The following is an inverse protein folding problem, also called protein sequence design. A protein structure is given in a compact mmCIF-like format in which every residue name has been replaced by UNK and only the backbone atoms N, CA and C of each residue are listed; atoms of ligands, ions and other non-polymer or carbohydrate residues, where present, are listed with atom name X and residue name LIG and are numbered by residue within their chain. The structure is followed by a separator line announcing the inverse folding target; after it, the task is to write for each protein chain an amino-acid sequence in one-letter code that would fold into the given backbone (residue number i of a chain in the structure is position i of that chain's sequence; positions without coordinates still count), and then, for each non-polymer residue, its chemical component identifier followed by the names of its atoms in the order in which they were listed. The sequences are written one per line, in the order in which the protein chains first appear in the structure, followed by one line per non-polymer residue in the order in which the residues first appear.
data_IF_820899224592
#
_entry.id   IF_820899224592
#
_cell.length_a   1.000
_cell.length_b   1.000
_cell.length_c   1.000
_cell.angle_alpha   90.00
_cell.angle_beta   90.00
_cell.angle_gamma   90.00
#
_symmetry.space_group_name_H-M   'P 1'
#
loop_
_entity.id
_entity.type
_entity.pdbx_description
1 polymer ?
#
# COMPACT_ATOMS: atom_id res chain seq x y z
N UNK A 1 6.49 16.09 -12.38
CA UNK A 1 7.25 16.55 -11.30
C UNK A 1 7.34 17.32 -10.68
N UNK A 2 6.76 18.30 -11.23
CA UNK A 2 5.89 19.87 -10.05
C UNK A 2 4.42 19.64 -9.16
N UNK A 3 3.72 18.35 -9.70
CA UNK A 3 2.77 18.16 -9.14
C UNK A 3 3.59 16.92 -7.95
N UNK A 4 4.45 16.31 -8.66
CA UNK A 4 4.55 14.87 -7.25
C UNK A 4 5.47 15.12 -6.45
N UNK A 5 6.43 16.37 -6.56
CA UNK A 5 7.42 16.29 -5.36
C UNK A 5 7.03 18.31 -4.75
N UNK A 6 7.40 18.24 -4.01
CA UNK A 6 7.15 19.17 -2.96
C UNK A 6 8.00 20.47 -3.40
N UNK A 7 7.42 21.63 -3.77
CA UNK A 7 7.57 22.83 -4.54
C UNK A 7 8.77 23.58 -3.53
N UNK A 8 9.45 23.98 -3.34
CA UNK A 8 10.61 25.33 -2.81
C UNK A 8 9.60 26.44 -3.43
N UNK A 9 9.43 27.04 -1.99
CA UNK A 9 9.41 28.36 -2.04
C UNK A 9 10.32 29.59 -3.05
N UNK A 10 9.99 30.50 -3.49
CA UNK A 10 10.69 31.77 -3.94
C UNK A 10 11.64 31.75 -3.87
N UNK A 11 12.53 31.74 -2.26
CA UNK A 11 13.25 32.06 -1.61
C UNK A 11 14.12 30.83 -1.64
N UNK A 12 13.57 29.83 -1.40
CA UNK A 12 14.38 27.91 -1.36
C UNK A 12 14.72 27.94 -2.39
N UNK A 13 14.17 28.49 -4.06
CA UNK A 13 14.62 28.12 -5.44
C UNK A 13 15.67 29.21 -5.33
N UNK A 14 15.73 30.68 -4.94
CA UNK A 14 16.66 31.29 -4.95
C UNK A 14 18.33 30.68 -4.40
N UNK A 15 17.79 30.74 -3.17
CA UNK A 15 18.91 29.71 -2.99
C UNK A 15 19.35 28.50 -2.97
N UNK A 16 18.69 27.62 -4.07
CA UNK A 16 18.74 26.46 -3.87
C UNK A 16 20.07 25.56 -3.43
N UNK A 17 21.29 26.14 -4.49
CA UNK A 17 22.18 25.76 -4.79
C UNK A 17 22.70 24.36 -5.74
N UNK A 18 22.86 23.47 -4.98
CA UNK A 18 23.26 21.75 -5.92
C UNK A 18 22.41 21.28 -5.50
N UNK A 19 21.68 20.72 -6.27
CA UNK A 19 20.84 19.61 -5.63
C UNK A 19 21.38 18.36 -5.36
N UNK A 20 20.85 17.92 -4.01
CA UNK A 20 21.24 16.58 -3.28
C UNK A 20 21.11 15.46 -4.25
N UNK A 21 20.59 15.31 -5.08
CA UNK A 21 20.19 14.28 -6.41
C UNK A 21 19.40 15.01 -7.59
N UNK A 22 19.96 13.98 -8.53
CA UNK A 22 19.35 14.92 -10.25
C UNK A 22 19.04 13.36 -10.87
N UNK A 23 17.76 13.81 -11.65
CA UNK A 23 17.25 12.84 -12.20
C UNK A 23 17.29 13.03 -14.08
N UNK A 24 17.94 12.94 -14.44
CA UNK A 24 18.35 12.97 -16.11
C UNK A 24 17.08 12.16 -16.80
N UNK A 25 15.54 12.32 -17.04
CA UNK A 25 14.33 12.08 -17.94
C UNK A 25 14.81 12.00 -19.47
N UNK A 26 15.64 10.93 -20.21
CA UNK A 26 16.14 11.16 -21.58
C UNK A 26 15.26 9.57 -21.80
N UNK A 27 13.77 10.00 -21.41
CA UNK A 27 12.70 8.35 -21.62
C UNK A 27 12.41 8.40 -23.16
N UNK A 28 12.75 9.61 -24.12
CA UNK A 28 12.13 9.24 -25.42
C UNK A 28 13.45 8.48 -26.11
N UNK A 29 14.80 8.55 -25.72
CA UNK A 29 15.70 7.93 -26.18
C UNK A 29 15.50 6.50 -25.65
N UNK A 30 15.72 5.73 -26.65
CA UNK A 30 16.01 4.42 -25.86
C UNK A 30 18.36 4.36 -25.44
N UNK A 31 17.68 3.14 -24.27
CA UNK A 31 18.85 2.78 -24.58
C UNK A 31 19.76 1.68 -25.28
N UNK A 32 20.97 1.61 -25.30
CA UNK A 32 21.94 0.75 -25.91
C UNK A 32 21.77 -0.47 -25.49
N UNK A 33 21.03 -1.55 -26.03
CA UNK A 33 21.32 -2.87 -25.41
C UNK A 33 22.44 -4.00 -25.88
N UNK A 34 23.66 -3.26 -26.24
CA UNK A 34 24.93 -3.89 -26.37
C UNK A 34 25.70 -3.48 -25.15
N UNK A 35 25.16 -2.47 -24.68
CA UNK A 35 25.78 -2.40 -22.89
C UNK A 35 25.82 -2.89 -21.97
N UNK A 36 26.73 -3.67 -21.89
CA UNK A 36 27.03 -4.85 -20.21
C UNK A 36 25.69 -4.82 -19.52
N UNK A 37 24.94 -5.86 -19.26
CA UNK A 37 24.03 -5.76 -18.07
C UNK A 37 22.51 -5.14 -18.98
N UNK A 38 22.48 -4.40 -20.05
CA UNK A 38 21.13 -3.83 -20.88
C UNK A 38 20.28 -5.69 -21.41
N UNK A 39 19.49 -5.40 -20.86
CA UNK A 39 18.45 -6.53 -21.24
C UNK A 39 17.33 -6.14 -22.30
N UNK A 40 17.05 -4.72 -22.35
CA UNK A 40 16.12 -4.14 -23.45
C UNK A 40 16.54 -3.06 -23.87
N UNK A 41 15.84 -1.73 -24.59
CA UNK A 41 15.90 -0.49 -25.01
C UNK A 41 15.58 0.12 -24.22
N UNK A 42 14.84 -0.46 -23.19
CA UNK A 42 14.81 0.58 -21.29
C UNK A 42 15.79 0.14 -20.82
N UNK A 43 15.60 1.20 -19.74
CA UNK A 43 16.71 1.41 -18.69
C UNK A 43 16.20 2.64 -17.70
N UNK A 44 16.17 1.98 -16.61
CA UNK A 44 16.42 2.93 -15.15
C UNK A 44 17.28 2.74 -14.23
N UNK A 45 18.32 3.50 -14.28
CA UNK A 45 19.74 3.21 -13.72
C UNK A 45 19.99 4.08 -12.36
N UNK A 46 19.87 3.79 -11.55
CA UNK A 46 20.17 4.95 -9.86
C UNK A 46 21.61 4.52 -9.59
N UNK A 47 22.46 5.56 -9.73
CA UNK A 47 23.85 5.54 -9.08
C UNK A 47 24.11 6.30 -7.38
N UNK A 48 23.96 6.11 -6.46
CA UNK A 48 24.22 6.15 -5.67
C UNK A 48 25.41 7.09 -4.66
N UNK A 49 26.41 6.97 -5.40
CA UNK A 49 27.48 7.28 -5.53
C UNK A 49 27.61 8.74 -6.02
N UNK A 50 27.02 8.86 -7.17
CA UNK A 50 27.00 10.44 -8.26
C UNK A 50 25.57 10.96 -7.77
N UNK A 51 24.62 10.58 -7.08
CA UNK A 51 23.67 11.14 -6.39
C UNK A 51 22.64 11.17 -7.94
N UNK A 52 22.53 10.60 -8.80
CA UNK A 52 22.05 10.72 -9.83
C UNK A 52 21.19 9.19 -10.84
N UNK A 53 19.86 9.65 -11.32
CA UNK A 53 18.98 8.75 -12.11
C UNK A 53 19.38 8.98 -13.48
N UNK A 54 18.98 7.79 -14.22
CA UNK A 54 18.83 8.01 -15.72
C UNK A 54 17.69 6.77 -16.32
N UNK A 55 17.08 8.11 -17.11
CA UNK A 55 15.84 7.13 -17.99
C UNK A 55 15.91 7.18 -18.99
N UNK A 56 15.89 6.26 -19.84
CA UNK A 56 16.15 5.91 -21.39
C UNK A 56 15.20 4.81 -21.60
N UNK A 57 13.93 5.06 -23.02
CA UNK A 57 13.22 4.05 -23.56
C UNK A 57 12.17 3.85 -22.78
N UNK A 58 11.84 4.62 -21.73
CA UNK A 58 10.59 5.04 -21.10
C UNK A 58 9.94 6.15 -20.74
N UNK A 59 8.80 6.87 -21.47
CA UNK A 59 7.66 8.20 -21.18
C UNK A 59 6.94 8.11 -19.92
N UNK A 60 7.15 6.88 -19.42
CA UNK A 60 6.19 6.53 -18.09
C UNK A 60 6.43 7.51 -16.89
N UNK A 61 5.70 8.29 -16.19
CA UNK A 61 5.77 9.55 -15.18
C UNK A 61 6.21 8.70 -14.12
N UNK A 62 5.95 7.41 -13.77
CA UNK A 62 5.95 6.39 -12.48
C UNK A 62 7.54 6.34 -12.50
N UNK A 63 8.42 5.94 -13.49
CA UNK A 63 9.69 5.92 -13.10
C UNK A 63 10.46 6.58 -12.64
N UNK A 64 10.08 8.30 -12.46
CA UNK A 64 10.62 9.34 -11.77
C UNK A 64 10.07 9.42 -10.18
N UNK A 65 9.12 9.33 -9.96
CA UNK A 65 8.23 9.25 -8.69
C UNK A 65 8.78 8.13 -8.10
N UNK A 66 9.11 6.90 -8.44
CA UNK A 66 9.38 5.61 -7.87
C UNK A 66 11.03 5.34 -7.91
N UNK A 67 11.69 6.12 -8.81
CA UNK A 67 13.10 6.24 -8.63
C UNK A 67 13.53 7.01 -7.26
N UNK A 68 12.70 8.01 -6.97
CA UNK A 68 12.75 8.82 -5.99
C UNK A 68 12.88 8.14 -4.52
N UNK A 69 11.19 7.34 -4.86
CA UNK A 69 10.97 6.63 -4.01
C UNK A 69 11.84 5.36 -3.11
N UNK A 70 12.83 4.92 -4.16
CA UNK A 70 13.82 3.93 -4.28
C UNK A 70 14.94 4.83 -3.60
N UNK A 71 15.09 5.96 -3.63
CA UNK A 71 16.49 7.15 -3.19
C UNK A 71 16.30 6.56 -1.53
N UNK A 72 14.75 7.30 -1.66
CA UNK A 72 14.32 7.80 0.07
C UNK A 72 14.59 5.93 0.48
N UNK A 73 13.91 5.21 -0.09
CA UNK A 73 14.16 3.64 1.11
C UNK A 73 16.17 3.26 1.07
N UNK A 74 16.77 3.96 0.24
CA UNK A 74 18.28 4.26 1.00
C UNK A 74 18.58 5.01 1.81
N UNK A 75 18.10 5.91 1.46
CA UNK A 75 18.90 7.48 2.21
C UNK A 75 18.47 7.52 3.78
N UNK A 76 17.17 7.19 3.65
CA UNK A 76 16.14 7.12 5.01
C UNK A 76 16.40 6.29 6.01
N UNK A 77 16.99 5.09 6.24
CA UNK A 77 17.17 3.55 6.77
C UNK A 77 18.80 3.77 7.09
N UNK A 78 19.83 4.36 5.99
CA UNK A 78 20.79 3.96 6.04
C UNK A 78 21.67 5.70 6.86
N UNK A 79 21.39 6.85 5.98
CA UNK A 79 21.84 7.99 6.91
C UNK A 79 21.38 8.57 7.76
N UNK A 80 19.79 8.35 8.04
CA UNK A 80 19.23 9.11 9.03
C UNK A 80 18.77 8.35 9.78
N UNK A 81 18.26 6.79 9.89
CA UNK A 81 17.98 5.84 10.74
C UNK A 81 16.19 6.40 10.77
N UNK A 82 15.79 6.84 9.52
CA UNK A 82 14.34 7.25 9.23
C UNK A 82 13.55 6.43 8.88
N UNK A 83 12.59 5.49 9.06
CA UNK A 83 11.74 4.72 8.45
C UNK A 83 10.76 5.07 7.12
N UNK A 84 11.37 4.41 5.54
CA UNK A 84 10.03 4.73 4.67
C UNK A 84 9.95 3.67 4.60
N UNK A 85 8.23 4.40 4.08
CA UNK A 85 7.13 3.32 4.08
C UNK A 85 6.62 3.56 2.76
N UNK A 86 6.06 2.42 2.19
CA UNK A 86 4.88 2.04 0.78
C UNK A 86 3.51 2.19 1.69
N UNK A 87 2.67 3.45 2.22
CA UNK A 87 1.90 3.62 2.98
C UNK A 87 1.36 4.90 2.36
N UNK A 88 -0.41 4.86 2.42
CA UNK A 88 -1.14 6.40 2.67
C UNK A 88 -0.54 6.48 3.99
N UNK A 89 -1.26 7.57 4.78
CA UNK A 89 -1.28 8.09 5.85
C UNK A 89 -2.42 9.66 6.02
N UNK A 90 -3.13 9.17 7.18
CA UNK A 90 -3.92 10.23 7.46
C UNK A 90 -3.75 10.66 8.93
N UNK A 91 -4.18 11.82 9.91
CA UNK A 91 -4.43 12.42 11.16
C UNK A 91 -5.88 12.35 11.16
N UNK A 92 -6.20 11.97 12.26
CA UNK A 92 -7.86 12.30 13.43
C UNK A 92 -7.59 13.89 13.50
N UNK A 93 -8.96 14.30 14.57
CA UNK A 93 -9.12 15.41 14.58
C UNK A 93 -8.32 15.82 16.15
N UNK A 94 -8.18 14.48 16.11
CA UNK A 94 -7.60 14.70 17.70
C UNK A 94 -5.83 13.91 17.83
N UNK A 95 -5.23 14.66 16.19
CA UNK A 95 -3.71 13.82 16.51
C UNK A 95 -3.18 12.25 15.92
N UNK A 96 -4.59 11.44 16.31
CA UNK A 96 -3.96 10.25 16.02
C UNK A 96 -3.68 10.19 14.20
N UNK A 97 -2.39 9.28 14.13
CA UNK A 97 -1.86 9.02 12.75
C UNK A 97 -2.42 8.05 12.94
N UNK A 98 -2.82 7.47 11.24
CA UNK A 98 -2.54 5.98 10.92
C UNK A 98 -2.25 5.82 9.91
N UNK A 99 -1.16 5.14 9.93
CA UNK A 99 -0.61 4.78 7.98
C UNK A 99 -1.27 3.73 8.04
N UNK A 100 -1.51 3.39 6.56
CA UNK A 100 -2.03 1.97 5.82
C UNK A 100 -1.32 1.45 4.48
N UNK A 101 -0.74 0.31 4.45
CA UNK A 101 -0.10 -0.10 3.98
C UNK A 101 -1.02 -1.03 2.98
N UNK A 102 -0.60 -1.34 2.00
CA UNK A 102 -0.95 -2.31 0.57
C UNK A 102 -0.50 -2.19 -0.76
N UNK A 103 -0.98 -3.19 -1.71
CA UNK A 103 -0.54 -2.91 -3.11
C UNK A 103 -1.87 -2.35 -3.36
N UNK A 104 -1.77 -1.94 -4.91
CA UNK A 104 -2.02 -1.77 -5.73
C UNK A 104 -3.79 -2.41 -5.93
N UNK A 105 -5.08 -1.41 -5.52
CA UNK A 105 -6.32 -2.21 -5.42
C UNK A 105 -6.51 -3.03 -4.44
N UNK A 106 -5.94 -2.97 -2.87
CA UNK A 106 -6.34 -3.33 -1.94
C UNK A 106 -6.97 -1.93 -0.62
N UNK A 107 -7.29 -0.92 -1.56
CA UNK A 107 -8.71 -0.17 -1.27
C UNK A 107 -7.34 1.23 -0.51
N UNK A 108 -6.07 1.24 -0.72
CA UNK A 108 -5.11 2.44 0.25
C UNK A 108 -5.46 3.47 0.21
N UNK A 109 -5.76 4.01 -1.20
CA UNK A 109 -6.04 4.87 -1.48
C UNK A 109 -7.79 5.81 -0.95
N UNK A 110 -8.71 4.61 -1.22
CA UNK A 110 -9.83 4.81 -0.46
C UNK A 110 -10.56 5.28 0.70
N UNK A 111 -9.73 3.78 1.50
CA UNK A 111 -9.66 3.99 2.82
C UNK A 111 -9.11 5.49 3.81
N UNK A 112 -7.63 5.99 3.05
CA UNK A 112 -6.87 6.74 3.80
C UNK A 112 -7.70 8.18 3.17
N UNK A 113 -8.81 8.35 2.24
CA UNK A 113 -9.59 9.22 1.98
C UNK A 113 -10.87 9.42 2.71
N UNK A 114 -10.62 9.67 4.06
CA UNK A 114 -11.59 9.71 4.84
C UNK A 114 -11.79 11.17 5.23
N UNK A 115 -13.73 11.56 4.72
CA UNK A 115 -13.74 12.91 4.92
C UNK A 115 -13.51 13.53 6.77
N UNK A 116 -13.40 12.97 7.31
CA UNK A 116 -13.30 12.52 8.72
C UNK A 116 -11.72 13.48 9.17
N UNK A 117 -10.78 12.65 8.20
CA UNK A 117 -9.76 12.66 8.46
C UNK A 117 -8.60 13.44 7.65
N UNK A 118 -7.39 14.45 8.28
CA UNK A 118 -6.32 15.05 7.40
C UNK A 118 -5.39 14.07 6.56
N UNK A 119 -5.79 14.37 5.24
CA UNK A 119 -5.40 13.13 4.49
C UNK A 119 -3.48 13.86 4.38
N UNK A 120 -2.88 12.98 5.06
CA UNK A 120 -0.98 13.41 4.91
C UNK A 120 -0.52 13.19 3.56
N UNK A 121 -0.41 11.82 2.92
CA UNK A 121 -0.36 11.78 1.71
C UNK A 121 -1.12 10.08 1.19
N UNK A 122 -0.51 9.67 0.04
CA UNK A 122 -1.52 8.81 -0.12
C UNK A 122 -0.35 7.44 -0.79
N UNK A 123 0.87 7.47 -0.93
CA UNK A 123 1.81 6.36 -1.41
C UNK A 123 2.86 6.52 -0.75
N UNK A 124 3.69 7.13 -0.26
CA UNK A 124 5.21 7.21 -0.10
C UNK A 124 5.21 8.00 1.44
N UNK A 125 5.79 7.40 2.57
CA UNK A 125 5.90 8.17 4.01
C UNK A 125 7.32 7.81 4.54
N UNK A 126 7.58 8.83 5.18
CA UNK A 126 8.60 8.27 6.14
C UNK A 126 8.42 8.30 7.79
N UNK A 127 8.38 7.63 8.45
CA UNK A 127 8.46 7.48 10.28
C UNK A 127 9.52 7.65 10.75
N UNK A 128 9.93 9.12 10.63
CA UNK A 128 11.34 9.58 11.74
C UNK A 128 10.66 9.32 13.25
N UNK A 129 11.81 10.27 14.05
CA UNK A 129 11.56 10.22 15.64
C UNK A 129 10.63 11.68 16.27
N UNK A 130 10.65 12.15 15.01
CA UNK A 130 9.60 13.22 15.34
C UNK A 130 8.22 12.99 14.56
N UNK A 131 7.74 11.93 14.41
CA UNK A 131 6.40 11.91 13.52
C UNK A 131 6.25 10.83 12.32
N UNK A 132 5.43 11.57 11.37
CA UNK A 132 5.31 11.04 9.79
C UNK A 132 5.29 12.26 8.95
N UNK A 133 5.90 11.97 7.96
CA UNK A 133 5.88 13.10 6.77
C UNK A 133 5.97 12.55 5.61
N UNK A 134 5.16 13.31 4.44
CA UNK A 134 5.35 12.77 3.21
C UNK A 134 6.54 12.91 2.62
N UNK A 135 6.92 12.16 1.39
CA UNK A 135 8.17 12.12 0.77
C UNK A 135 7.59 13.11 -0.90
N UNK A 136 5.76 13.26 -0.77
CA UNK A 136 5.22 13.88 -2.27
C UNK A 136 4.73 14.99 -1.73
N UNK A 137 4.87 15.52 -2.92
CA UNK A 137 4.19 17.38 -2.64
C UNK A 137 2.20 17.13 -3.42
N UNK A 138 2.03 15.70 -3.90
CA UNK A 138 0.64 15.43 -4.30
C UNK A 138 0.69 14.00 -4.80
N UNK A 139 -0.15 13.67 -5.32
CA UNK A 139 -0.77 12.42 -5.70
C UNK A 139 -1.08 11.79 -7.00
N UNK A 140 -0.59 10.57 -7.25
CA UNK A 140 -0.95 9.71 -8.57
C UNK A 140 -1.78 8.74 -8.79
N UNK A 141 -2.87 9.18 -8.40
CA UNK A 141 -4.10 8.21 -8.73
C UNK A 141 -4.15 7.30 -9.61
N UNK A 142 -4.77 6.50 -9.79
CA UNK A 142 -5.64 5.74 -10.63
C UNK A 142 -6.37 5.99 -11.49
N UNK A 143 -7.06 5.88 -12.57
CA UNK A 143 -8.23 6.45 -13.02
C UNK A 143 -9.04 5.69 -13.70
N UNK A 144 -8.93 4.48 -13.87
CA UNK A 144 -9.77 2.87 -14.46
C UNK A 144 -11.11 3.12 -13.74
N UNK A 145 -12.25 3.25 -14.11
CA UNK A 145 -14.05 3.40 -13.35
C UNK A 145 -13.59 4.45 -12.24
N UNK A 146 -13.05 5.70 -12.31
CA UNK A 146 -12.73 6.78 -11.64
C UNK A 146 -14.47 7.23 -11.87
N UNK A 147 -15.23 7.29 -10.59
CA UNK A 147 -16.61 8.02 -10.58
C UNK A 147 -16.73 9.07 -9.43
N UNK A 148 -17.60 10.05 -9.59
CA UNK A 148 -17.62 11.27 -8.68
C UNK A 148 -18.82 10.23 -7.24
N UNK A 149 -19.69 9.58 -7.82
CA UNK A 149 -20.20 8.67 -6.59
C UNK A 149 -19.23 7.96 -5.66
N UNK A 150 -18.27 7.28 -6.50
CA UNK A 150 -17.18 6.71 -5.95
C UNK A 150 -16.08 6.84 -4.73
N UNK A 151 -15.68 7.95 -5.98
CA UNK A 151 -14.57 8.80 -4.72
C UNK A 151 -14.36 10.27 -5.53
N UNK A 152 -15.07 10.90 -5.20
CA UNK A 152 -15.72 12.32 -5.12
C UNK A 152 -14.49 13.16 -5.02
N UNK A 153 -13.32 13.27 -3.77
CA UNK A 153 -12.39 13.90 -3.76
C UNK A 153 -11.08 13.96 -4.91
N UNK A 154 -11.13 12.62 -5.69
CA UNK A 154 -10.42 12.14 -6.30
C UNK A 154 -10.55 13.21 -7.76
N UNK A 155 -12.01 12.67 -8.09
CA UNK A 155 -12.40 13.25 -9.01
C UNK A 155 -12.21 14.59 -9.11
N UNK A 156 -13.00 15.50 -8.10
CA UNK A 156 -12.64 16.86 -8.01
C UNK A 156 -10.93 17.38 -8.09
N UNK A 157 -10.15 16.64 -7.51
CA UNK A 157 -8.78 16.88 -7.94
C UNK A 157 -8.40 17.09 -9.16
N UNK A 158 -9.17 16.45 -10.28
CA UNK A 158 -9.17 16.30 -11.94
C UNK A 158 -9.77 18.34 -12.26
N UNK A 159 -8.66 18.74 -12.30
CA UNK A 159 -8.96 20.07 -12.75
C UNK A 159 -7.62 20.92 -13.50
N UNK A 160 -7.78 22.04 -13.67
CA UNK A 160 -6.39 23.04 -14.28
C UNK A 160 -5.15 22.82 -13.27
N UNK A 161 -3.98 22.16 -13.96
CA UNK A 161 -2.94 21.84 -12.96
C UNK A 161 -2.35 20.47 -12.95
N UNK A 162 -3.69 19.30 -13.35
CA UNK A 162 -3.53 17.86 -13.05
C UNK A 162 -3.47 17.35 -14.37
N UNK A 163 -2.57 16.33 -14.76
CA UNK A 163 -1.88 15.46 -15.64
C UNK A 163 -2.84 14.31 -15.53
N UNK A 164 -3.37 14.07 -17.29
CA UNK A 164 -4.08 12.74 -16.97
C UNK A 164 -2.90 11.89 -18.15
N UNK A 165 -2.84 10.64 -17.74
CA UNK A 165 -1.92 9.93 -18.24
C UNK A 165 -2.46 8.79 -19.17
N UNK A 166 -2.28 8.29 -20.23
CA UNK A 166 -3.03 7.37 -20.63
C UNK A 166 -4.61 6.97 -20.85
N UNK A 167 -5.17 8.13 -20.13
CA UNK A 167 -6.67 8.41 -20.49
C UNK A 167 -7.70 8.64 -21.79
N UNK A 168 -8.73 7.86 -22.15
CA UNK A 168 -9.07 8.23 -23.35
C UNK A 168 -10.55 9.37 -23.21
N UNK A 169 -10.21 10.00 -24.08
CA UNK A 169 -11.32 11.32 -23.74
C UNK A 169 -11.98 11.46 -25.59
N UNK A 170 -13.15 11.75 -25.27
CA UNK A 170 -13.89 12.41 -26.54
C UNK A 170 -13.04 13.90 -27.44
N UNK A 171 -13.43 13.55 -28.69
CA UNK A 171 -11.82 14.69 -29.30
C UNK A 171 -12.76 16.08 -29.49
N UNK A 172 -14.22 16.02 -29.46
CA UNK A 172 -14.86 17.36 -29.25
C UNK A 172 -15.25 18.22 -28.09
N UNK A 173 -16.07 17.03 -27.35
CA UNK A 173 -16.28 17.55 -25.81
C UNK A 173 -15.46 17.65 -25.02
N UNK A 174 -14.13 17.03 -25.04
CA UNK A 174 -13.08 16.52 -23.79
C UNK A 174 -13.26 15.93 -23.40
N UNK A 175 -14.88 15.47 -23.28
CA UNK A 175 -14.96 14.42 -21.56
C UNK A 175 -14.18 13.49 -21.60
N UNK A 176 -13.68 12.87 -20.37
CA UNK A 176 -12.58 11.85 -20.08
C UNK A 176 -13.59 11.08 -20.03
N UNK A 177 -13.05 9.87 -20.32
CA UNK A 177 -13.80 8.29 -19.96
C UNK A 177 -12.99 7.51 -19.47
N UNK A 178 -13.49 7.43 -18.06
CA UNK A 178 -12.97 6.71 -16.80
C UNK A 178 -13.25 5.18 -17.28
N UNK A 179 -14.04 4.66 -18.07
CA UNK A 179 -14.30 3.32 -18.20
C UNK A 179 -13.16 2.67 -19.17
N UNK A 180 -12.75 3.63 -19.97
CA UNK A 180 -12.09 2.83 -21.38
C UNK A 180 -10.68 2.94 -20.71
N UNK A 181 -10.19 1.59 -21.21
CA UNK A 181 -9.08 0.96 -20.84
C UNK A 181 -8.35 0.66 -22.30
N UNK A 182 -8.49 1.25 -23.93
CA UNK A 182 -8.23 0.55 -24.59
C UNK A 182 -6.69 0.75 -24.62
N UNK A 183 -5.75 1.82 -24.45
CA UNK A 183 -4.40 1.99 -23.69
C UNK A 183 -4.24 1.20 -23.04
N UNK A 184 -4.42 0.98 -21.74
CA UNK A 184 -4.37 0.49 -20.57
C UNK A 184 -5.52 0.56 -19.40
N UNK A 185 -5.37 -0.31 -18.23
CA UNK A 185 -6.38 -0.50 -17.53
C UNK A 185 -5.28 0.51 -16.44
N UNK A 186 -3.88 0.86 -16.36
CA UNK A 186 -2.92 1.63 -15.44
C UNK A 186 -3.15 3.20 -16.10
N UNK A 187 -4.46 3.44 -16.00
CA UNK A 187 -4.44 4.95 -16.44
C UNK A 187 -4.52 5.96 -15.55
N UNK A 188 -3.50 7.32 -15.27
CA UNK A 188 -3.19 8.23 -14.06
C UNK A 188 -3.77 9.53 -14.17
N UNK A 189 -3.65 9.93 -12.64
CA UNK A 189 -3.46 11.24 -13.07
C UNK A 189 -3.12 11.83 -11.77
N UNK A 190 -1.91 12.89 -12.05
CA UNK A 190 -0.60 13.24 -11.17
C UNK A 190 -1.45 15.26 -10.76
N UNK A 191 -1.87 14.99 -9.51
CA UNK A 191 -2.81 16.43 -8.90
C UNK A 191 -1.77 16.70 -7.88
N UNK A 192 -1.32 17.91 -7.47
CA UNK A 192 -0.65 18.88 -6.38
C UNK A 192 -1.69 18.13 -5.38
N UNK A 193 -0.99 18.01 -3.98
CA UNK A 193 -1.85 17.55 -2.86
C UNK A 193 -2.99 18.40 -2.09
N UNK A 194 -2.71 19.84 -2.77
CA UNK A 194 -3.44 21.06 -2.20
C UNK A 194 -4.75 20.82 -3.11
N UNK A 195 -4.80 20.07 -3.64
CA UNK A 195 -6.25 19.76 -4.65
C UNK A 195 -7.46 18.72 -3.79
N UNK A 196 -6.97 18.06 -2.98
CA UNK A 196 -7.07 17.26 -2.03
C UNK A 196 -8.08 18.64 -0.54
N UNK A 197 -9.52 18.46 0.07
CA UNK A 197 -9.54 19.26 0.15
C UNK A 197 -9.37 19.31 2.00
N UNK A 198 -9.09 18.20 2.08
CA UNK A 198 -8.71 17.81 3.76
C UNK A 198 -7.17 17.25 3.73
N UNK A 199 -6.49 17.61 2.83
CA UNK A 199 -4.98 17.60 2.94
C UNK A 199 -4.53 18.00 4.01
N UNK A 200 -3.64 17.48 4.92
CA UNK A 200 -2.79 18.65 5.58
C UNK A 200 -1.59 18.87 4.34
N UNK A 201 -1.60 20.08 5.19
CA UNK A 201 -0.10 21.41 4.00
C UNK A 201 0.70 21.41 5.43
N UNK A 202 2.23 21.34 5.51
CA UNK A 202 2.66 21.01 4.44
C UNK A 202 2.80 19.42 4.51
N UNK A 203 1.90 18.41 4.48
CA UNK A 203 2.04 17.35 4.51
C UNK A 203 2.74 16.37 5.66
N UNK A 204 3.06 16.95 6.66
CA UNK A 204 3.67 16.45 7.89
C UNK A 204 2.64 15.77 9.56
N UNK A 205 2.97 15.47 10.14
CA UNK A 205 2.29 15.17 11.52
C UNK A 205 3.53 15.02 12.12
N UNK A 206 3.46 16.01 13.44
CA UNK A 206 4.27 15.79 14.52
C UNK A 206 4.16 14.74 15.41
N UNK A 207 2.91 14.12 15.17
CA UNK A 207 2.34 13.16 16.20
C UNK A 207 3.08 11.42 15.03
N UNK A 208 2.70 10.48 16.37
CA UNK A 208 3.48 9.44 15.94
C UNK A 208 1.96 8.27 15.41
N UNK A 209 2.15 7.46 14.49
CA UNK A 209 1.60 6.51 14.15
C UNK A 209 0.57 5.50 15.57
N UNK A 210 -0.49 5.43 15.59
CA UNK A 210 -1.69 4.93 16.60
C UNK A 210 -1.66 3.48 15.85
N UNK A 211 -2.13 3.79 14.72
CA UNK A 211 -2.55 2.51 14.42
C UNK A 211 -1.58 2.21 12.61
N UNK A 212 -1.13 0.90 13.02
CA UNK A 212 -0.44 0.36 11.67
C UNK A 212 -1.37 -0.41 10.84
N UNK A 213 -1.77 -0.28 9.52
CA UNK A 213 -2.80 -0.69 8.98
C UNK A 213 -2.37 -1.79 8.15
N UNK A 214 -2.51 -2.57 7.79
CA UNK A 214 -2.37 -3.61 6.51
C UNK A 214 -3.13 -4.40 5.63
N UNK A 215 -3.47 -3.55 4.43
CA UNK A 215 -4.33 -3.67 3.79
C UNK A 215 -3.96 -5.13 2.80
N UNK A 216 -4.55 -6.32 3.06
CA UNK A 216 -4.77 -7.00 2.04
C UNK A 216 -6.36 -7.40 1.20
N UNK A 217 -5.83 -7.85 -0.05
CA UNK A 217 -7.35 -8.05 -1.20
C UNK A 217 -7.10 -9.93 -1.30
N UNK A 218 -7.85 -10.36 -0.06
CA UNK A 218 -7.57 -11.71 0.05
C UNK A 218 -8.75 -12.41 -0.61
N UNK A 219 -8.68 -12.87 -2.13
CA UNK A 219 -9.53 -13.72 -3.38
C UNK A 219 -9.74 -15.00 -2.94
N UNK A 220 -9.27 -15.62 -1.93
CA UNK A 220 -8.92 -16.91 -1.17
C UNK A 220 -10.44 -17.23 0.05
N UNK A 221 -10.64 -15.94 0.25
CA UNK A 221 -11.87 -15.62 1.20
C UNK A 221 -11.70 -16.20 2.54
N UNK A 222 -10.66 -16.50 3.23
CA UNK A 222 -9.80 -17.17 4.60
C UNK A 222 -9.43 -16.34 5.38
N UNK A 223 -8.73 -14.93 5.39
CA UNK A 223 -8.46 -14.03 6.06
C UNK A 223 -9.57 -13.27 6.28
N UNK A 224 -9.46 -13.14 7.91
CA UNK A 224 -10.54 -12.32 8.73
C UNK A 224 -10.99 -11.11 8.11
N UNK A 225 -12.00 -10.22 8.12
CA UNK A 225 -12.12 -8.92 8.20
C UNK A 225 -11.43 -8.13 8.57
N UNK A 226 -11.07 -8.43 9.74
CA UNK A 226 -10.11 -7.60 10.12
C UNK A 226 -9.29 -8.63 11.58
N UNK A 227 -7.78 -8.12 12.06
CA UNK A 227 -7.21 -8.96 12.88
C UNK A 227 -6.42 -8.10 13.45
N UNK A 228 -6.25 -8.25 14.89
CA UNK A 228 -5.28 -7.47 15.71
C UNK A 228 -4.09 -7.97 15.55
N UNK A 229 -3.16 -7.57 15.20
CA UNK A 229 -1.53 -8.44 14.54
C UNK A 229 -0.86 -7.92 16.46
N UNK A 230 0.50 -9.05 17.03
CA UNK A 230 1.32 -8.93 17.85
C UNK A 230 2.80 -8.23 17.08
N UNK A 231 3.52 -7.74 17.61
CA UNK A 231 4.62 -6.89 16.49
C UNK A 231 5.29 -8.06 16.02
N UNK A 232 5.20 -9.54 16.50
CA UNK A 232 6.44 -10.41 15.74
C UNK A 232 5.17 -10.66 14.27
N UNK A 233 3.78 -10.73 14.22
CA UNK A 233 2.54 -10.31 13.40
C UNK A 233 2.52 -9.83 11.86
N UNK A 234 3.11 -8.36 12.93
CA UNK A 234 2.85 -7.02 12.24
C UNK A 234 4.11 -7.36 11.29
N UNK A 235 5.42 -7.83 11.93
CA UNK A 235 6.61 -7.97 10.82
C UNK A 235 6.35 -8.85 10.15
N UNK A 236 6.13 -10.05 9.93
CA UNK A 236 5.98 -11.36 9.21
C UNK A 236 4.94 -10.57 8.49
N UNK A 237 3.20 -10.36 8.46
CA UNK A 237 2.65 -10.05 7.87
C UNK A 237 3.40 -8.94 6.79
N UNK A 238 3.64 -8.12 7.32
CA UNK A 238 4.74 -6.67 6.30
C UNK A 238 5.76 -7.49 5.94
N UNK A 239 6.47 -8.44 5.57
CA UNK A 239 7.76 -8.75 4.86
C UNK A 239 6.96 -9.69 4.26
N UNK A 240 5.90 -10.48 4.13
CA UNK A 240 5.01 -10.83 3.25
C UNK A 240 4.49 -10.24 2.37
N UNK A 241 4.15 -8.98 2.83
CA UNK A 241 3.01 -8.19 2.34
C UNK A 241 2.16 -8.83 0.74
N UNK A 242 1.07 -9.31 1.39
CA UNK A 242 0.38 -10.67 0.65
C UNK A 242 -1.08 -9.81 0.24
N UNK A 243 -1.36 -10.12 -0.92
CA UNK A 243 -2.56 -9.68 -1.99
C UNK A 243 -2.85 -11.35 -2.53
N UNK A 244 -3.89 -11.40 -3.22
CA UNK A 244 -3.93 -11.95 -4.79
C UNK A 244 -4.67 -11.03 -5.32
N UNK A 245 -3.54 -12.14 -6.70
CA UNK A 245 -4.51 -11.63 -8.28
C UNK A 245 -5.62 -12.28 -8.45
N UNK A 246 -6.63 -11.30 -9.21
CA UNK A 246 -8.35 -11.87 -9.26
C UNK A 246 -7.84 -12.53 -10.54
N UNK A 247 -8.92 -13.74 -10.71
CA UNK A 247 -8.91 -14.03 -11.92
C UNK A 247 -9.95 -13.36 -13.11
N UNK A 248 -9.04 -12.92 -14.16
CA UNK A 248 -9.96 -12.36 -15.04
C UNK A 248 -9.94 -10.77 -15.05
N UNK A 249 -8.72 -10.32 -14.25
CA UNK A 249 -8.56 -9.18 -14.54
C UNK A 249 -6.64 -9.04 -14.85
N UNK A 250 -6.07 -9.68 -15.23
CA UNK A 250 -4.67 -10.34 -15.79
C UNK A 250 -4.36 -11.28 -16.41
N UNK A 251 -3.52 -10.93 -18.09
CA UNK A 251 -3.84 -11.86 -18.63
C UNK A 251 -3.30 -12.93 -18.38
N UNK A 252 -3.85 -13.97 -18.08
CA UNK A 252 -3.68 -15.60 -18.28
C UNK A 252 -4.03 -16.05 -16.64
N UNK A 253 -4.43 -15.24 -15.73
CA UNK A 253 -5.13 -15.67 -14.84
C UNK A 253 -6.05 -15.72 -15.00
N UNK A 254 -6.07 -17.79 -14.43
CA UNK A 254 -8.13 -18.00 -14.51
C UNK A 254 -8.18 -18.52 -13.33
N UNK A 255 -7.65 -18.44 -12.17
CA UNK A 255 -7.43 -18.29 -10.76
C UNK A 255 -7.44 -17.71 -9.74
N UNK A 256 -7.59 -17.11 -8.55
CA UNK A 256 -7.10 -16.43 -7.55
C UNK A 256 -5.72 -16.90 -7.52
N UNK A 257 -5.01 -16.22 -7.40
CA UNK A 257 -3.12 -16.31 -7.59
C UNK A 257 -2.63 -15.62 -6.11
N UNK A 258 -2.30 -15.99 -5.26
CA UNK A 258 -1.31 -15.47 -4.06
C UNK A 258 0.29 -14.43 -4.64
N UNK A 259 -0.05 -13.12 -4.33
CA UNK A 259 1.09 -12.61 -4.39
C UNK A 259 1.90 -12.09 -3.51
N UNK A 260 3.10 -12.18 -3.23
CA UNK A 260 3.66 -11.45 -1.88
C UNK A 260 4.43 -10.34 -2.30
N UNK A 261 4.51 -9.09 -1.85
CA UNK A 261 5.30 -7.86 -2.19
C UNK A 261 5.88 -7.61 -0.47
N UNK A 262 6.93 -8.23 -0.69
CA UNK A 262 7.65 -7.89 0.73
C UNK A 262 7.92 -5.84 0.79
N UNK A 263 7.63 -5.63 2.64
CA UNK A 263 7.17 -4.35 2.88
C UNK A 263 6.02 -3.64 1.77
N UNK A 264 5.22 -4.57 1.17
CA UNK A 264 3.95 -4.21 0.31
C UNK A 264 4.65 -3.20 -0.58
N UNK A 265 5.91 -3.72 -0.57
CA UNK A 265 6.87 -2.32 -1.60
C UNK A 265 7.99 -2.75 -2.55
N UNK A 266 8.01 -4.62 -2.65
CA UNK A 266 9.06 -5.40 -3.04
C UNK A 266 10.38 -4.69 -4.18
N UNK A 267 9.68 -4.20 -5.09
CA UNK A 267 10.41 -3.54 -6.19
C UNK A 267 10.97 -2.04 -6.23
N UNK A 268 10.71 -1.50 -4.83
CA UNK A 268 11.20 -0.08 -4.61
C UNK A 268 12.20 -0.23 -3.12
N UNK A 269 12.30 -1.75 -2.76
CA UNK A 269 13.40 -1.65 -1.83
C UNK A 269 14.64 -1.67 -2.42
N UNK A 270 15.55 -0.91 -1.21
CA UNK A 270 17.17 -1.63 -1.82
C UNK A 270 17.71 -2.39 -0.28
N UNK A 271 17.57 -2.77 0.54
CA UNK A 271 17.86 -3.17 1.72
C UNK A 271 16.90 -4.91 1.55
N UNK A 272 17.71 -5.38 2.66
CA UNK A 272 16.78 -6.45 3.01
C UNK A 272 15.60 -6.67 3.78
N UNK A 273 14.29 -7.07 3.08
CA UNK A 273 12.99 -6.61 4.11
C UNK A 273 13.05 -6.27 5.19
N UNK A 274 14.06 -7.48 5.94
CA UNK A 274 13.51 -7.58 7.75
C UNK A 274 14.21 -6.17 8.36
N UNK A 275 15.19 -5.77 7.38
CA UNK A 275 15.49 -4.65 8.22
C UNK A 275 14.53 -3.15 8.58
N UNK A 276 13.35 -3.29 7.27
CA UNK A 276 12.48 -2.24 7.29
C UNK A 276 11.63 -3.08 8.19
N UNK A 277 11.07 -3.82 8.41
CA UNK A 277 10.05 -5.05 9.79
C UNK A 277 10.90 -4.46 10.98
N UNK A 278 12.23 -5.07 11.17
CA UNK A 278 13.10 -4.08 12.85
C UNK A 278 12.30 -2.99 12.86
N UNK A 279 12.72 -1.83 12.28
CA UNK A 279 12.47 -0.80 12.04
C UNK A 279 11.02 -0.33 12.79
N UNK A 280 9.98 -1.31 12.15
CA UNK A 280 8.65 -0.80 12.21
C UNK A 280 8.78 -1.50 13.23
N UNK A 281 8.90 -2.54 14.03
CA UNK A 281 8.36 -3.57 15.00
C UNK A 281 9.04 -2.38 16.07
N UNK A 282 10.09 -1.68 16.46
CA UNK A 282 10.90 -0.42 17.25
C UNK A 282 10.05 0.31 17.04
N UNK A 283 9.70 1.24 16.09
CA UNK A 283 9.04 2.42 16.42
C UNK A 283 7.32 2.24 16.76
N UNK A 284 6.95 0.83 16.13
CA UNK A 284 5.57 0.40 17.15
C UNK A 284 6.03 0.40 18.81
N UNK A 285 6.72 -0.63 19.00
CA UNK A 285 6.93 -0.62 20.75
C UNK A 285 7.40 0.90 21.02
N UNK A 286 8.10 1.52 20.73
CA UNK A 286 8.45 3.25 21.41
C UNK A 286 7.25 4.13 21.49
N UNK A 287 6.14 3.65 20.71
CA UNK A 287 5.19 4.43 20.32
C UNK A 287 3.77 4.09 20.97
N UNK A 288 3.59 2.80 21.18
CA UNK A 288 2.84 2.13 21.79
C UNK A 288 1.38 1.74 20.72
N UNK A 289 1.67 1.34 19.38
CA UNK A 289 1.12 1.73 18.41
C UNK A 289 0.65 0.35 17.90
N UNK A 290 -0.91 0.04 17.77
CA UNK A 290 -1.56 -1.30 17.43
C UNK A 290 -1.73 -1.64 16.32
N UNK A 291 -0.61 -2.62 15.73
CA UNK A 291 -1.30 -2.88 14.17
C UNK A 291 -2.87 -3.99 13.72
N UNK A 292 -2.86 -4.30 12.58
CA UNK A 292 -4.31 -4.30 11.96
C UNK A 292 -4.28 -5.48 10.79
N UNK A 293 -4.16 -6.24 10.74
CA UNK A 293 -4.38 -6.73 9.22
C UNK A 293 -5.77 -6.53 8.96
N UNK A 294 -6.23 -6.13 7.65
CA UNK A 294 -7.88 -5.59 7.32
C UNK A 294 -7.57 -5.91 5.56
N UNK A 295 -8.40 -7.54 6.00
CA UNK A 295 -9.17 -7.85 4.40
C UNK A 295 -10.40 -7.45 3.68
N UNK A 296 -9.98 -6.84 2.39
CA UNK A 296 -10.45 -6.28 1.56
C UNK A 296 -10.94 -6.70 0.49
N UNK A 297 -10.76 -8.07 0.21
CA UNK A 297 -10.99 -8.83 -0.82
C UNK A 297 -12.40 -9.48 -0.27
N UNK A 298 -12.03 -10.88 -0.56
CA UNK A 298 -13.89 -12.24 -0.65
C UNK A 298 -13.81 -12.02 1.13
N UNK A 299 -15.40 -12.56 1.42
CA UNK A 299 -15.44 -13.57 2.28
C UNK A 299 -16.84 -14.43 1.68
N UNK A 300 -17.04 -15.36 2.81
CA UNK A 300 -17.67 -16.75 2.49
C UNK A 300 -17.20 -17.35 1.40
N UNK A 301 -16.21 -17.36 0.59
CA UNK A 301 -15.62 -18.41 -0.34
C UNK A 301 -14.78 -17.59 -0.64
N UNK A 302 -13.94 -18.63 -1.71
CA UNK A 302 -12.77 -17.97 -2.74
C UNK A 302 -13.82 -17.61 -3.86
N UNK A 303 -13.29 -16.72 -4.16
CA UNK A 303 -13.76 -15.85 -5.81
C UNK A 303 -14.27 -16.68 -6.61
N UNK A 304 -15.69 -16.19 -7.00
CA UNK A 304 -16.51 -17.30 -7.72
C UNK A 304 -17.62 -18.01 -6.99
N UNK A 305 -17.26 -17.84 -5.57
CA UNK A 305 -18.39 -18.51 -4.86
C UNK A 305 -18.77 -17.56 -3.72
N UNK A 306 -17.85 -16.75 -2.68
CA UNK A 306 -17.76 -15.56 -1.99
C UNK A 306 -17.98 -14.61 -2.61
N UNK A 307 -18.37 -13.41 -1.80
CA UNK A 307 -18.71 -12.18 -2.28
C UNK A 307 -17.07 -11.24 -1.38
N UNK A 308 -16.84 -9.92 -2.73
CA UNK A 308 -15.74 -8.95 -1.94
C UNK A 308 -16.28 -8.09 -0.85
N UNK A 309 -15.60 -8.29 0.42
CA UNK A 309 -16.48 -7.50 1.30
C UNK A 309 -17.13 -6.20 0.88
N UNK A 310 -18.08 -5.74 1.59
CA UNK A 310 -18.93 -4.49 1.21
C UNK A 310 -17.84 -3.19 1.88
N UNK A 311 -17.59 -2.29 0.68
CA UNK A 311 -17.07 -1.10 1.05
C UNK A 311 -17.48 -0.44 2.63
N UNK A 312 -18.67 -0.10 2.83
CA UNK A 312 -19.25 -0.04 3.83
C UNK A 312 -18.51 -0.79 5.20
N UNK A 313 -18.60 -1.87 5.29
CA UNK A 313 -17.90 -2.73 6.25
C UNK A 313 -16.32 -2.64 6.67
N UNK A 314 -15.67 -2.79 5.74
CA UNK A 314 -14.26 -2.13 5.43
C UNK A 314 -14.22 -0.63 6.27
N UNK A 315 -15.26 0.27 5.75
CA UNK A 315 -15.09 1.89 6.20
C UNK A 315 -15.25 1.38 8.02
N UNK A 316 -16.46 0.89 8.11
CA UNK A 316 -16.48 0.24 10.12
C UNK A 316 -16.00 -0.51 10.59
N UNK A 317 -15.06 -0.88 10.06
CA UNK A 317 -13.62 -1.68 10.38
C UNK A 317 -12.58 -0.31 11.01
N UNK A 318 -12.24 0.75 9.88
CA UNK A 318 -11.43 1.42 9.94
C UNK A 318 -12.19 2.63 10.97
N UNK A 319 -13.49 2.67 11.01
CA UNK A 319 -13.84 3.33 12.19
C UNK A 319 -13.64 3.08 13.14
N UNK A 320 -13.80 1.82 13.42
CA UNK A 320 -14.00 0.82 14.75
C UNK A 320 -12.78 0.99 15.44
N UNK A 321 -11.28 0.71 14.35
CA UNK A 321 -10.10 1.23 14.93
C UNK A 321 -9.23 2.81 15.06
N UNK A 322 -9.99 3.66 14.44
CA UNK A 322 -9.93 4.95 14.90
C UNK A 322 -10.59 5.26 16.46
N UNK A 323 -11.53 4.91 16.44
CA UNK A 323 -12.32 5.24 17.90
C UNK A 323 -11.69 4.48 18.74
N UNK A 324 -10.57 3.58 18.79
CA UNK A 324 -10.19 2.63 19.67
C UNK A 324 -11.17 1.49 19.81
N UNK A 325 -12.21 1.28 19.61
CA UNK A 325 -13.35 0.04 19.92
C UNK A 325 -12.51 -1.07 20.03
N UNK A 326 -12.22 -1.60 18.44
CA UNK A 326 -11.16 -2.41 17.88
C UNK A 326 -9.64 -2.43 19.63
N UNK A 327 -9.52 -1.97 19.98
CA UNK A 327 -8.18 -2.08 20.77
C UNK A 327 -8.78 -2.67 22.44
N UNK A 328 -9.68 -2.29 22.73
CA UNK A 328 -10.54 -2.31 23.97
C UNK A 328 -11.32 -3.64 24.04
N UNK A 329 -11.98 -4.24 22.53
CA UNK A 329 -12.74 -5.22 22.44
C UNK A 329 -12.33 -6.95 22.65
N UNK A 330 -13.65 -7.98 22.95
CA UNK A 330 -12.76 -8.80 23.03
C UNK A 330 -12.55 -9.93 21.57
N UNK A 331 -11.27 -10.81 22.24
CA UNK A 331 -11.00 -11.56 21.07
C UNK A 331 -11.46 -12.82 20.79
N UNK A 332 -10.95 -13.79 19.80
CA UNK A 332 -10.92 -15.29 19.89
C UNK A 332 -9.67 -15.25 18.61
N UNK A 333 -9.29 -16.21 18.93
CA UNK A 333 -7.78 -16.71 18.19
C UNK A 333 -8.36 -17.90 16.73
N UNK A 334 -8.16 -17.31 15.60
CA UNK A 334 -8.00 -17.98 14.93
C UNK A 334 -6.82 -18.54 14.25
N UNK A 335 -7.06 -20.06 14.29
CA UNK A 335 -6.43 -21.09 13.95
C UNK A 335 -5.96 -21.48 12.54
N UNK A 336 -4.64 -21.79 12.59
CA UNK A 336 -3.49 -21.75 11.43
C UNK A 336 -2.82 -20.84 11.01
N UNK A 337 -3.68 -19.32 11.23
CA UNK A 337 -2.33 -18.36 10.91
C UNK A 337 -2.59 -17.83 12.10
N UNK A 338 -2.96 -18.07 13.56
CA UNK A 338 -2.63 -17.59 14.83
C UNK A 338 -3.05 -16.10 14.94
N UNK A 339 -4.45 -15.75 14.47
CA UNK A 339 -4.71 -14.45 14.34
C UNK A 339 -5.87 -14.19 15.46
N UNK A 340 -5.96 -12.66 15.63
CA UNK A 340 -6.77 -12.42 16.90
C UNK A 340 -7.79 -11.58 15.93
N UNK A 341 -9.27 -12.54 15.82
CA UNK A 341 -10.22 -11.91 15.49
C UNK A 341 -11.32 -11.61 16.26
N UNK A 342 -11.92 -10.30 16.37
CA UNK A 342 -12.88 -9.43 17.05
C UNK A 342 -13.95 -10.21 17.41
N UNK A 343 -14.36 -10.43 18.45
CA UNK A 343 -15.94 -10.92 18.69
C UNK A 343 -17.03 -10.14 18.00
N UNK A 344 -16.48 -8.53 17.75
CA UNK A 344 -17.83 -7.54 17.53
C UNK A 344 -16.97 -6.58 16.99
N UNK A 345 -17.97 -6.01 16.46
CA UNK A 345 -17.33 -4.53 15.50
C UNK A 345 -18.49 -3.63 14.91
N UNK A 346 -18.45 -2.71 15.76
CA UNK A 346 -19.69 -1.70 15.15
C UNK A 346 -19.88 -1.47 13.77
N UNK A 347 -21.69 -1.98 13.56
CA UNK A 347 -21.67 -1.61 11.62
C UNK A 347 -21.14 -2.58 10.92
N UNK A 348 -20.19 -3.68 11.66
CA UNK A 348 -20.16 -5.24 11.00
C UNK A 348 -20.92 -6.64 11.33
N UNK A 349 -21.55 -7.27 10.20
CA UNK A 349 -22.49 -8.43 10.69
C UNK A 349 -21.00 -9.49 11.85
N UNK A 350 -21.47 -9.52 13.23
CA UNK A 350 -20.57 -10.82 13.79
C UNK A 350 -20.14 -11.79 13.11
N UNK A 351 -21.02 -12.77 12.15
CA UNK A 351 -20.88 -13.69 11.70
C UNK A 351 -20.15 -13.52 10.35
N UNK A 352 -19.51 -12.72 10.03
CA UNK A 352 -18.36 -11.84 9.08
C UNK A 352 -17.12 -12.03 9.26
N UNK A 353 -17.28 -11.69 10.83
CA UNK A 353 -15.46 -11.22 11.74
C UNK A 353 -14.82 -13.09 11.71
N UNK A 354 -15.72 -13.98 11.51
CA UNK A 354 -15.10 -15.00 11.55
C UNK A 354 -15.41 -15.92 9.99
N UNK A 355 -14.22 -16.25 8.86
CA UNK A 355 -14.76 -16.15 7.45
C UNK A 355 -15.38 -17.82 7.50
N UNK A 356 -14.98 -18.83 8.60
CA UNK A 356 -15.58 -20.21 8.78
C UNK A 356 -16.65 -20.02 8.90
N UNK A 357 -17.41 -19.44 9.81
CA UNK A 357 -18.86 -18.88 9.84
C UNK A 357 -19.97 -18.97 8.51
N UNK A 358 -19.26 -18.10 7.94
CA UNK A 358 -19.77 -17.47 6.66
C UNK A 358 -19.46 -18.47 5.35
N UNK A 359 -19.03 -19.39 5.82
CA UNK A 359 -18.20 -20.24 4.11
C UNK A 359 -19.71 -21.00 3.62
N UNK A 360 -19.65 -20.51 2.19
CA UNK A 360 -21.00 -21.06 1.94
C UNK A 360 -20.74 -22.62 0.90
N UNK A 361 -19.62 -23.30 0.85
CA UNK A 361 -18.53 -24.37 0.44
C UNK A 361 -18.80 -25.42 1.55
N UNK A 362 -18.29 -26.45 1.52
CA UNK A 362 -18.25 -27.33 2.35
C UNK A 362 -17.26 -27.50 3.48
N UNK A 363 -16.95 -27.87 4.73
CA UNK A 363 -16.22 -27.75 5.81
C UNK A 363 -15.09 -28.51 4.86
N UNK A 364 -14.68 -29.39 4.16
CA UNK A 364 -13.52 -29.91 3.71
C UNK A 364 -12.90 -28.65 2.63
N UNK A 365 -13.75 -28.04 2.14
CA UNK A 365 -13.31 -27.36 1.11
C UNK A 365 -12.34 -25.85 1.71
N UNK A 366 -13.25 -25.35 2.60
CA UNK A 366 -12.61 -24.30 3.57
C UNK A 366 -11.59 -24.68 3.99
N UNK A 367 -10.90 -26.03 4.31
CA UNK A 367 -9.90 -26.42 5.23
C UNK A 367 -8.82 -26.45 4.08
N UNK A 368 -9.34 -27.19 2.97
CA UNK A 368 -7.77 -27.46 1.93
C UNK A 368 -7.67 -25.61 1.25
N UNK A 369 -8.92 -25.25 1.00
CA UNK A 369 -8.72 -23.56 1.10
C UNK A 369 -7.61 -22.71 1.62
N UNK A 370 -7.93 -22.70 3.10
CA UNK A 370 -7.02 -22.38 4.07
C UNK A 370 -6.07 -22.46 4.41
N UNK A 371 -5.41 -24.44 4.16
CA UNK A 371 -4.27 -24.62 4.54
C UNK A 371 -3.51 -24.27 3.25
N UNK A 372 -4.21 -24.28 1.94
CA UNK A 372 -3.50 -24.16 0.85
C UNK A 372 -2.81 -22.59 0.79
N UNK A 373 -3.72 -21.33 1.25
CA UNK A 373 -2.78 -20.27 1.45
C UNK A 373 -1.94 -20.06 2.81
N UNK A 374 -1.78 -20.88 3.75
CA UNK A 374 -1.01 -20.92 4.45
C UNK A 374 0.17 -21.43 4.36
N UNK A 375 -0.11 -22.93 3.24
CA UNK A 375 1.07 -22.98 2.50
C UNK A 375 2.01 -22.06 1.89
N UNK A 376 0.97 -21.28 1.52
CA UNK A 376 1.82 -20.43 0.05
C UNK A 376 2.50 -19.19 0.96
N UNK A 377 1.99 -18.97 2.14
CA UNK A 377 2.58 -17.98 3.26
C UNK A 377 4.18 -18.52 3.66
N UNK A 378 3.87 -19.26 3.95
CA UNK A 378 5.42 -20.01 4.36
C UNK A 378 6.05 -20.41 3.30
N UNK A 379 5.61 -21.13 2.20
CA UNK A 379 6.99 -20.99 0.88
C UNK A 379 7.22 -19.66 0.39
N UNK A 380 6.71 -18.17 0.61
CA UNK A 380 6.97 -16.97 0.08
C UNK A 380 7.97 -16.80 0.98
N UNK A 381 7.49 -17.41 2.39
CA UNK A 381 8.45 -16.28 3.56
C UNK A 381 10.05 -17.29 3.78
N UNK A 382 10.40 -18.41 2.88
CA UNK A 382 11.67 -18.97 3.00
C UNK A 382 13.17 -17.88 2.53
N UNK A 383 12.42 -17.56 1.44
CA UNK A 383 13.31 -16.15 1.16
C UNK A 383 13.93 -15.03 1.84
N UNK A 384 13.71 -15.13 2.95
CA UNK A 384 13.52 -14.28 4.36
C UNK A 384 14.04 -14.60 5.66
N UNK A 385 14.66 -16.29 5.37
CA UNK A 385 14.60 -16.48 6.86
C UNK A 385 15.97 -16.51 7.02
N UNK A 386 16.91 -15.98 6.80
CA UNK A 386 18.30 -15.56 6.60
C UNK A 386 18.53 -14.88 8.17
N UNK A 387 17.61 -14.14 7.66
CA UNK A 387 17.60 -12.39 8.02
C UNK A 387 16.50 -12.56 9.60
N UNK A 388 15.52 -12.91 9.20
CA UNK A 388 14.43 -13.31 9.99
C UNK A 388 14.84 -13.46 11.63
N UNK A 389 14.13 -12.53 12.57
CA UNK A 389 14.29 -13.68 14.24
C UNK A 389 13.35 -15.05 14.35
N UNK A 390 13.78 -15.48 15.28
CA UNK A 390 12.77 -16.51 15.69
C UNK A 390 11.77 -16.60 16.09
N UNK A 391 10.83 -15.08 16.70
CA UNK A 391 9.57 -14.73 16.84
C UNK A 391 8.96 -14.33 15.88
N UNK A 392 10.04 -13.87 14.50
CA UNK A 392 8.87 -13.67 13.69
C UNK A 392 8.46 -15.05 12.58
N UNK A 393 9.17 -15.84 12.71
CA UNK A 393 9.28 -17.28 12.33
C UNK A 393 8.02 -17.60 13.12
N UNK A 394 8.15 -17.73 14.10
CA UNK A 394 6.86 -18.48 14.89
C UNK A 394 5.38 -17.72 14.43
N UNK A 395 5.70 -16.72 14.36
CA UNK A 395 4.28 -15.50 14.29
C UNK A 395 3.53 -15.63 12.87
N UNK A 396 3.81 -16.49 11.85
CA UNK A 396 3.24 -17.01 10.82
C UNK A 396 2.57 -18.21 10.90
N UNK A 397 1.84 -18.83 9.45
CA UNK A 397 1.01 -19.67 9.58
C UNK A 397 1.61 -20.81 10.03
N UNK A 398 0.53 -21.64 11.16
CA UNK A 398 1.03 -23.36 11.49
C UNK A 398 0.24 -24.00 10.73
N UNK A 399 1.10 -25.01 9.86
CA UNK A 399 0.03 -25.94 9.07
C UNK A 399 -0.17 -27.54 10.03
N UNK A 400 -1.24 -27.62 10.17
CA UNK A 400 -1.55 -28.87 10.68
C UNK A 400 -0.55 -30.24 10.07
N UNK A 401 -0.25 -30.72 11.56
CA UNK A 401 0.78 -32.02 11.22
C UNK A 401 0.20 -33.11 10.46
N UNK A 402 0.80 -33.34 9.23
CA UNK A 402 -0.04 -34.25 8.03
C UNK A 402 -0.62 -35.62 8.62
#
# INVERSE_FOLDING_TARGET
MRNMLIRPTDEELESYGSPDFTIYNAGAFPANRYTTGMTSTTSVAINFHMNEMVILGTEYAGEMKKGIFSVMHYYMPIKYNVLSLHSSANEGPDGDVSVFFGLSGTGKTTLSADPKRSLIGDDEHCWSDHGVFNIEGGCYAKCINLSPDKEPEIFNAIRFGSVLENVIYDPQSRIVNYDDDALTENTRCAYPIEYIPNAKVPSISTNHPKNIILLTCDAYGVLPPVSKLSSAQAMYHFISGYTAKIAGTEDGVTQPEATFSACFGQPFLVLHPARYAKMLAERMEQHSADAWLVNTGWNGGAYGVGERIKLKYSRAIIDAIHSGELAKTEYELYDVFNLQIPKSCTGVPSELLNPSKTWNGSEESYVQTRNKLAQSFVENFIQYEDQATPDILLAGPILPSA
#
